data_IF_502000502775
#
_entry.id   IF_502000502775
#
_cell.length_a   1.000
_cell.length_b   1.000
_cell.length_c   1.000
_cell.angle_alpha   90.00
_cell.angle_beta   90.00
_cell.angle_gamma   90.00
#
_symmetry.space_group_name_H-M   'P 1'
#
loop_
_entity.id
_entity.type
_entity.pdbx_description
1 polymer ?
#
# COMPACT_ATOMS: atom_id res chain seq x y z
N UNK A 1 -26.76 -18.59 -22.34
CA UNK A 1 -25.63 -18.13 -21.32
C UNK A 1 -25.65 -19.97 -20.86
N UNK A 2 -24.46 -20.06 -21.25
CA UNK A 2 -23.94 -21.40 -20.15
C UNK A 2 -23.67 -21.77 -18.86
N UNK A 3 -23.58 -22.58 -17.97
CA UNK A 3 -23.19 -22.74 -16.58
C UNK A 3 -21.82 -22.19 -16.50
N UNK A 4 -21.06 -22.58 -17.66
CA UNK A 4 -19.40 -21.83 -17.53
C UNK A 4 -19.37 -20.44 -17.57
N UNK A 5 -20.26 -19.81 -18.51
CA UNK A 5 -20.52 -18.04 -18.76
C UNK A 5 -20.74 -17.68 -17.50
N UNK A 6 -21.69 -17.95 -16.52
CA UNK A 6 -22.32 -17.42 -15.37
C UNK A 6 -21.14 -17.65 -14.31
N UNK A 7 -20.25 -18.51 -14.36
CA UNK A 7 -19.64 -18.68 -13.29
C UNK A 7 -18.11 -17.50 -13.15
N UNK A 8 -17.75 -17.55 -15.08
CA UNK A 8 -16.64 -16.26 -15.53
C UNK A 8 -17.20 -15.35 -14.84
N UNK A 9 -18.70 -14.97 -15.09
CA UNK A 9 -19.16 -13.33 -14.96
C UNK A 9 -19.23 -12.76 -13.41
N UNK A 10 -19.70 -14.14 -12.45
CA UNK A 10 -19.65 -13.98 -10.81
C UNK A 10 -18.00 -13.96 -10.63
N UNK A 11 -17.42 -14.53 -11.28
CA UNK A 11 -15.79 -14.42 -10.67
C UNK A 11 -15.00 -12.92 -10.87
N UNK A 12 -15.67 -12.38 -12.11
CA UNK A 12 -15.30 -10.96 -12.64
C UNK A 12 -15.89 -10.09 -11.88
N UNK A 13 -17.18 -10.13 -11.21
CA UNK A 13 -17.66 -9.17 -10.05
C UNK A 13 -17.14 -9.27 -9.21
N UNK A 14 -16.78 -10.23 -8.50
CA UNK A 14 -16.41 -10.41 -7.20
C UNK A 14 -15.05 -9.98 -7.52
N UNK A 15 -14.27 -9.88 -7.99
CA UNK A 15 -13.08 -9.13 -8.33
C UNK A 15 -12.69 -7.95 -8.55
N UNK A 16 -14.07 -7.26 -9.05
CA UNK A 16 -14.67 -5.83 -9.06
C UNK A 16 -14.71 -5.29 -7.59
N UNK A 17 -15.65 -6.21 -7.05
CA UNK A 17 -15.75 -5.66 -5.47
C UNK A 17 -14.21 -5.60 -4.52
N UNK A 18 -13.45 -6.71 -5.29
CA UNK A 18 -11.74 -6.71 -4.41
C UNK A 18 -11.52 -4.95 -4.73
N UNK A 19 -11.24 -4.79 -5.97
CA UNK A 19 -10.59 -3.46 -6.53
C UNK A 19 -11.45 -2.54 -5.87
N UNK A 20 -12.76 -2.48 -5.46
CA UNK A 20 -13.34 -1.24 -4.83
C UNK A 20 -13.21 -1.29 -3.45
N UNK A 21 -13.03 -2.25 -2.83
CA UNK A 21 -12.10 -2.43 -1.30
C UNK A 21 -10.95 -1.94 -1.21
N UNK A 22 -9.93 -2.05 -2.38
CA UNK A 22 -8.75 -1.81 -2.18
C UNK A 22 -8.55 0.00 -2.44
N UNK A 23 -9.65 0.64 -3.27
CA UNK A 23 -9.54 1.73 -3.34
C UNK A 23 -10.12 2.52 -2.38
N UNK A 24 -11.27 1.83 -1.64
CA UNK A 24 -11.49 2.50 -0.20
C UNK A 24 -10.52 2.55 0.82
N UNK A 25 -9.43 1.19 0.78
CA UNK A 25 -8.36 0.90 1.77
C UNK A 25 -7.14 2.21 1.35
N UNK A 26 -7.06 2.44 0.09
CA UNK A 26 -6.23 3.61 -0.27
C UNK A 26 -7.13 5.13 0.59
N UNK A 27 -8.34 5.26 0.15
CA UNK A 27 -8.77 6.55 1.10
C UNK A 27 -8.68 6.45 2.68
N UNK A 28 -8.50 5.09 3.19
CA UNK A 28 -8.36 5.03 4.28
C UNK A 28 -6.93 5.37 4.95
N UNK A 29 -6.10 4.67 4.46
CA UNK A 29 -4.93 4.67 4.44
C UNK A 29 -4.82 6.71 4.09
N UNK A 30 -5.10 7.48 3.30
CA UNK A 30 -4.58 8.64 2.80
C UNK A 30 -5.12 9.66 4.24
N UNK A 31 -5.88 9.14 4.80
CA UNK A 31 -7.01 9.84 5.85
C UNK A 31 -6.56 9.71 7.36
N UNK A 32 -5.56 8.46 7.43
CA UNK A 32 -5.52 7.74 8.81
C UNK A 32 -6.86 7.36 9.60
N UNK A 33 -7.37 6.84 8.80
CA UNK A 33 -8.91 6.18 9.17
C UNK A 33 -8.60 4.76 9.61
N UNK A 34 -8.36 4.39 10.63
CA UNK A 34 -7.78 3.04 11.36
C UNK A 34 -9.52 2.21 11.05
N UNK A 35 -10.83 2.84 11.22
CA UNK A 35 -11.87 2.26 11.44
C UNK A 35 -12.21 1.75 10.08
N UNK A 36 -12.28 2.71 8.91
CA UNK A 36 -12.24 2.52 7.89
C UNK A 36 -11.26 1.63 7.36
N UNK A 37 -10.24 2.03 6.98
CA UNK A 37 -8.75 0.62 7.04
C UNK A 37 -9.44 -0.61 7.77
N UNK A 38 -9.86 -1.00 9.08
CA UNK A 38 -9.68 -2.39 9.41
C UNK A 38 -11.37 -2.94 8.22
N UNK A 39 -12.33 -1.87 8.24
CA UNK A 39 -13.67 -2.23 6.96
C UNK A 39 -13.25 -2.79 6.08
N UNK A 40 -12.64 -1.36 5.23
CA UNK A 40 -11.76 -1.75 3.99
C UNK A 40 -10.94 -3.35 4.10
N UNK A 41 -10.34 -3.26 4.48
CA UNK A 41 -9.10 -4.55 4.86
C UNK A 41 -9.94 -6.20 4.60
N UNK A 42 -11.15 -6.00 5.66
CA UNK A 42 -11.87 -7.06 5.83
C UNK A 42 -13.05 -7.60 4.92
N UNK A 43 -13.31 -6.30 3.84
CA UNK A 43 -14.18 -6.58 2.44
C UNK A 43 -13.10 -7.50 1.81
N UNK A 44 -12.09 -7.05 1.08
CA UNK A 44 -11.01 -7.09 0.50
C UNK A 44 -10.81 -8.55 0.72
N UNK A 45 -10.40 -9.13 2.12
CA UNK A 45 -9.88 -10.71 2.32
C UNK A 45 -11.43 -11.44 1.79
N UNK A 46 -12.88 -10.75 1.98
CA UNK A 46 -14.10 -11.68 1.86
C UNK A 46 -13.78 -12.08 0.43
N UNK A 47 -13.65 -10.75 -0.42
CA UNK A 47 -13.81 -10.74 -1.37
C UNK A 47 -12.74 -11.26 -2.18
N UNK A 48 -11.55 -11.32 -2.09
CA UNK A 48 -10.11 -12.79 -2.45
C UNK A 48 -11.39 -13.88 -2.33
N UNK A 49 -11.35 -14.43 -1.10
CA UNK A 49 -11.97 -15.68 -0.46
C UNK A 49 -13.27 -16.07 -1.92
N UNK A 50 -14.45 -15.15 -1.93
CA UNK A 50 -15.23 -15.48 -3.29
C UNK A 50 -14.73 -15.48 -4.37
N UNK A 51 -13.64 -14.69 -4.95
CA UNK A 51 -12.72 -14.85 -6.03
C UNK A 51 -12.16 -16.68 -5.81
N UNK A 52 -11.62 -16.77 -4.49
CA UNK A 52 -11.31 -18.18 -4.60
C UNK A 52 -12.59 -19.75 -4.41
N UNK A 53 -13.51 -19.19 -3.75
CA UNK A 53 -14.33 -20.24 -4.17
C UNK A 53 -15.19 -20.51 -5.85
N UNK A 54 -15.23 -19.23 -6.54
CA UNK A 54 -15.40 -19.30 -8.12
C UNK A 54 -14.19 -19.76 -8.80
N UNK A 55 -13.48 -20.60 -7.84
CA UNK A 55 -12.51 -21.53 -8.63
C UNK A 55 -11.30 -20.79 -9.30
N UNK A 56 -9.90 -21.70 -9.11
CA UNK A 56 -8.65 -21.11 -9.51
C UNK A 56 -8.45 -21.23 -10.97
N UNK A 57 -8.93 -21.81 -11.95
CA UNK A 57 -9.04 -22.24 -13.55
C UNK A 57 -8.28 -20.67 -14.46
N UNK A 58 -7.94 -21.80 -15.24
CA UNK A 58 -6.82 -19.96 -16.09
C UNK A 58 -7.83 -18.90 -16.19
N UNK A 59 -7.10 -17.60 -15.85
CA UNK A 59 -8.12 -16.77 -16.31
C UNK A 59 -7.70 -16.19 -17.53
N UNK A 60 -9.01 -15.96 -18.49
CA UNK A 60 -8.90 -15.53 -20.02
C UNK A 60 -8.62 -13.90 -19.56
N UNK A 61 -8.53 -13.20 -20.57
CA UNK A 61 -7.43 -11.91 -20.57
C UNK A 61 -8.02 -10.73 -19.64
N UNK A 62 -9.59 -10.66 -19.65
CA UNK A 62 -10.34 -9.70 -18.72
C UNK A 62 -9.93 -9.64 -17.26
N UNK A 63 -10.17 -11.06 -16.47
CA UNK A 63 -9.95 -11.78 -15.42
C UNK A 63 -8.30 -11.07 -14.86
N UNK A 64 -7.55 -11.15 -15.87
CA UNK A 64 -6.54 -11.26 -15.58
C UNK A 64 -6.04 -9.57 -15.60
N UNK A 65 -6.64 -8.91 -16.58
CA UNK A 65 -6.00 -7.27 -16.62
C UNK A 65 -7.12 -6.34 -14.80
N UNK A 66 -7.82 -7.30 -14.78
CA UNK A 66 -8.73 -7.14 -13.01
C UNK A 66 -7.65 -7.10 -12.07
N UNK A 67 -7.14 -8.71 -11.94
CA UNK A 67 -6.05 -9.13 -10.89
C UNK A 67 -4.81 -8.13 -11.09
N UNK A 68 -4.33 -7.39 -12.47
CA UNK A 68 -3.21 -6.79 -12.58
C UNK A 68 -3.48 -5.18 -11.65
N UNK A 69 -4.93 -4.93 -12.45
CA UNK A 69 -5.45 -3.62 -11.24
C UNK A 69 -5.87 -3.56 -10.14
N UNK A 70 -6.12 -4.82 -9.24
CA UNK A 70 -5.70 -5.34 -8.38
C UNK A 70 -4.31 -5.61 -7.83
N UNK A 71 -3.13 -5.91 -8.00
CA UNK A 71 -2.48 -5.89 -7.77
C UNK A 71 -1.77 -4.68 -7.66
N UNK A 72 -2.24 -3.86 -8.73
CA UNK A 72 -1.37 -2.34 -8.98
C UNK A 72 -1.88 -1.67 -7.56
N UNK A 73 -3.23 -1.65 -7.32
CA UNK A 73 -3.69 -1.20 -6.44
C UNK A 73 -3.35 -1.38 -4.91
N UNK A 74 -2.90 -2.92 -4.37
CA UNK A 74 -2.17 -2.99 -3.36
C UNK A 74 -0.82 -2.69 -3.28
N UNK A 75 0.06 -3.01 -4.33
CA UNK A 75 1.01 -2.35 -4.09
C UNK A 75 1.28 -1.14 -4.05
N UNK A 76 0.15 0.12 -4.19
CA UNK A 76 -0.16 1.62 -3.73
C UNK A 76 -0.27 1.21 -1.99
N UNK A 77 -1.12 0.45 -1.78
CA UNK A 77 -1.65 0.29 -0.67
C UNK A 77 0.02 -0.03 0.51
N UNK A 78 0.60 -1.02 0.33
CA UNK A 78 1.97 -1.17 0.58
C UNK A 78 2.62 0.05 0.74
N UNK A 79 2.79 0.66 -0.66
CA UNK A 79 3.88 2.10 -0.61
C UNK A 79 3.54 2.90 0.47
N UNK A 80 2.24 3.02 1.07
CA UNK A 80 1.43 4.26 2.00
C UNK A 80 1.70 3.64 3.62
N UNK A 81 1.91 2.40 3.29
CA UNK A 81 1.95 1.68 5.06
C UNK A 81 3.49 1.69 5.15
N UNK A 82 4.31 1.57 4.04
CA UNK A 82 5.96 1.17 4.37
C UNK A 82 6.21 3.27 4.45
N UNK A 83 5.90 4.17 3.75
CA UNK A 83 5.83 5.51 4.40
C UNK A 83 5.46 5.81 5.59
N UNK A 84 4.34 5.69 6.27
CA UNK A 84 4.33 5.87 7.41
C UNK A 84 5.08 5.09 8.81
N UNK A 85 5.46 4.01 7.89
CA UNK A 85 6.54 3.05 9.11
C UNK A 85 8.01 4.20 9.01
N UNK A 86 8.79 4.55 8.24
CA UNK A 86 9.74 5.19 7.74
C UNK A 86 9.46 6.55 8.59
N UNK A 87 8.28 7.49 7.95
CA UNK A 87 7.93 8.55 8.90
C UNK A 87 8.35 8.66 10.71
N UNK A 88 7.60 7.48 10.82
CA UNK A 88 7.86 7.02 12.40
C UNK A 88 9.45 6.66 12.74
N UNK A 89 9.64 6.39 12.25
CA UNK A 89 11.75 6.02 12.18
C UNK A 89 12.38 7.37 12.29
N UNK A 90 12.27 7.75 11.40
CA UNK A 90 12.78 9.58 11.16
C UNK A 90 11.90 10.67 12.27
N UNK A 91 11.27 9.98 12.64
CA UNK A 91 10.58 11.44 14.24
C UNK A 91 11.29 10.81 15.20
N UNK A 92 11.45 9.71 15.63
CA UNK A 92 12.25 8.68 16.67
C UNK A 92 13.42 8.97 16.46
N UNK A 93 14.04 8.63 15.35
CA UNK A 93 15.45 8.96 15.28
C UNK A 93 16.24 10.19 15.12
N UNK A 94 15.09 11.63 15.32
CA UNK A 94 15.53 12.74 15.21
C UNK A 94 15.19 12.74 17.38
N UNK A 95 14.26 12.83 17.67
CA UNK A 95 14.04 12.65 18.73
C UNK A 95 15.43 12.05 20.20
N UNK A 96 16.22 11.52 19.70
CA UNK A 96 17.03 10.06 20.34
C UNK A 96 18.16 10.78 19.82
N UNK A 97 17.84 11.94 18.97
CA UNK A 97 19.71 12.56 19.15
C UNK A 97 20.47 11.45 17.87
N UNK A 98 19.54 10.64 17.57
CA UNK A 98 20.44 9.77 16.39
C UNK A 98 20.68 9.79 15.13
N UNK A 99 20.00 11.50 14.44
CA UNK A 99 19.70 12.01 13.45
C UNK A 99 21.08 12.57 13.21
N UNK A 100 22.16 12.81 14.14
CA UNK A 100 23.75 13.32 13.66
C UNK A 100 24.73 12.00 13.92
N UNK A 101 24.15 10.71 14.46
CA UNK A 101 25.51 10.03 14.84
C UNK A 101 25.69 9.14 13.50
N UNK A 102 25.34 9.09 12.51
CA UNK A 102 25.48 8.32 11.39
C UNK A 102 26.59 9.39 10.22
N UNK A 103 27.39 10.63 10.61
CA UNK A 103 28.01 11.45 9.79
C UNK A 103 28.60 12.52 10.57
N UNK A 104 30.11 12.43 10.83
CA UNK A 104 30.90 12.62 11.70
C UNK A 104 30.60 14.94 11.42
N UNK A 105 31.72 15.32 12.39
CA UNK A 105 31.04 16.84 12.51
C UNK A 105 31.28 17.81 12.07
N UNK A 106 30.00 18.13 11.18
CA UNK A 106 30.10 19.21 10.19
C UNK A 106 29.03 20.55 10.36
N UNK A 107 29.09 20.90 12.10
CA UNK A 107 28.88 22.36 12.20
C UNK A 107 29.76 23.04 13.38
N UNK A 108 30.93 23.72 13.17
CA UNK A 108 31.35 24.85 14.00
C UNK A 108 31.12 25.72 13.55
N UNK A 109 30.50 26.70 14.56
CA UNK A 109 30.53 27.98 14.40
C UNK A 109 31.45 28.63 15.60
N UNK A 110 32.26 29.32 14.88
CA UNK A 110 33.39 30.09 15.77
C UNK A 110 34.69 28.97 15.51
N UNK A 111 35.64 30.19 14.55
CA UNK A 111 36.96 29.44 14.45
C UNK A 111 37.32 29.97 13.35
N UNK A 112 38.10 32.05 13.62
CA UNK A 112 39.14 32.25 12.92
C UNK A 112 40.37 31.99 12.98
N UNK A 113 40.85 31.69 11.38
CA UNK A 113 42.17 33.18 11.55
C UNK A 113 42.52 32.49 10.06
N UNK A 114 42.91 33.94 9.51
CA UNK A 114 43.72 34.81 8.53
C UNK A 114 44.39 33.91 7.38
N UNK A 115 44.69 34.77 6.64
CA UNK A 115 45.16 35.54 5.39
C UNK A 115 46.24 34.32 4.27
N UNK A 116 46.11 34.50 3.08
CA UNK A 116 47.08 34.73 2.18
C UNK A 116 46.16 35.93 0.89
N UNK A 117 47.02 36.46 -0.08
CA UNK A 117 47.72 37.35 -0.34
C UNK A 117 47.33 38.70 -0.72
#
# INVERSE_FOLDING_TARGET
MTPNDVSRDLRRDALIGVIESLHQEIAALKTNDIVALERATQEKLQGIEAVAALGTGPAGPELRMLADEANRLNETCRIYVNLMAANVRRRLQTLTGDAGLGAGPAYRPGGMMRAYA
#
